data_IF_167380387542
#
_entry.id   IF_167380387542
#
_cell.length_a   1.000
_cell.length_b   1.000
_cell.length_c   1.000
_cell.angle_alpha   90.00
_cell.angle_beta   90.00
_cell.angle_gamma   90.00
#
_symmetry.space_group_name_H-M   'P 1'
#
loop_
_entity.id
_entity.type
_entity.pdbx_description
1 polymer ?
#
# COMPACT_ATOMS: atom_id res chain seq x y z
N UNK A 1 -0.21 -11.59 13.43
CA UNK A 1 -0.76 -10.07 12.93
C UNK A 1 -0.97 -10.51 11.12
N UNK A 2 -2.51 -10.30 11.03
CA UNK A 2 -2.46 -10.96 9.39
C UNK A 2 -2.64 -9.38 8.79
N UNK A 3 -1.68 -9.12 7.12
CA UNK A 3 -1.69 -8.41 6.50
C UNK A 3 -2.54 -8.77 5.29
N UNK A 4 -3.79 -8.09 4.98
CA UNK A 4 -4.19 -8.02 4.03
C UNK A 4 -4.05 -7.16 2.83
N UNK A 5 -4.49 -6.77 1.09
CA UNK A 5 -4.73 -6.33 0.61
C UNK A 5 -5.86 -5.93 -0.06
N UNK A 6 -6.38 -4.47 -0.32
CA UNK A 6 -7.73 -5.13 -0.97
C UNK A 6 -7.96 -3.33 -1.80
N UNK A 7 -8.59 -3.56 -2.40
CA UNK A 7 -8.78 -1.86 -3.74
C UNK A 7 -10.01 -1.07 -2.68
N UNK A 8 -9.22 -0.20 -2.56
CA UNK A 8 -10.37 1.04 -1.80
C UNK A 8 -11.47 1.41 -2.38
N UNK A 9 -11.79 0.91 -3.91
CA UNK A 9 -13.08 1.40 -4.48
C UNK A 9 -14.61 -0.32 -4.19
N UNK A 10 -13.45 -1.38 -3.38
CA UNK A 10 -14.38 -2.18 -2.42
C UNK A 10 -14.87 -2.43 -1.60
N UNK A 11 -16.21 -2.60 -0.84
CA UNK A 11 -16.84 -2.00 -0.19
C UNK A 11 -16.16 -2.02 1.43
N UNK A 12 -15.85 -1.54 2.46
CA UNK A 12 -15.62 -2.02 4.12
C UNK A 12 -16.16 -3.26 4.02
N UNK A 13 -15.00 -4.30 4.93
CA UNK A 13 -15.83 -5.27 5.76
C UNK A 13 -15.28 -5.44 7.17
N UNK A 14 -15.94 -5.35 8.19
CA UNK A 14 -15.86 -6.10 9.51
C UNK A 14 -14.74 -6.55 9.27
N UNK A 15 -14.01 -7.51 9.15
CA UNK A 15 -12.71 -8.52 8.60
C UNK A 15 -11.68 -7.86 7.53
N UNK A 16 -11.32 -6.05 7.77
CA UNK A 16 -10.75 -5.93 7.34
C UNK A 16 -10.00 -5.06 7.88
N UNK A 17 -10.41 -5.31 9.40
CA UNK A 17 -9.84 -5.06 10.81
C UNK A 17 -8.89 -3.26 10.27
N UNK A 18 -7.69 -2.90 10.73
CA UNK A 18 -7.40 -1.01 10.54
C UNK A 18 -6.74 -1.25 9.01
N UNK A 19 -7.42 -0.08 8.43
CA UNK A 19 -7.41 0.15 6.72
C UNK A 19 -6.25 1.00 6.86
N UNK A 20 -5.06 1.01 5.94
CA UNK A 20 -4.07 1.53 5.76
C UNK A 20 -4.44 2.12 3.79
N UNK A 21 -4.67 3.82 4.09
CA UNK A 21 -4.21 3.65 2.43
C UNK A 21 -2.93 4.04 1.91
N UNK A 22 -1.80 3.42 0.92
CA UNK A 22 -0.90 3.38 0.99
C UNK A 22 -0.47 4.06 -0.30
N UNK A 23 -1.42 4.50 -1.38
CA UNK A 23 -1.35 5.18 -2.43
C UNK A 23 -0.87 6.56 -2.11
N UNK A 24 -0.25 7.32 -2.90
CA UNK A 24 0.69 8.56 -2.93
C UNK A 24 -0.63 9.44 -3.02
N UNK A 25 -1.68 9.15 -4.21
CA UNK A 25 -2.29 10.03 -4.56
C UNK A 25 -3.59 9.47 -4.24
N UNK A 26 -4.73 10.31 -3.74
CA UNK A 26 -6.13 9.97 -3.06
C UNK A 26 -6.50 9.08 -4.62
N UNK A 27 -7.54 8.16 -4.36
CA UNK A 27 -8.73 7.44 -5.31
C UNK A 27 -9.22 8.52 -5.72
N UNK A 28 -9.96 8.60 -7.62
CA UNK A 28 -10.91 9.50 -7.78
C UNK A 28 -11.88 8.98 -7.17
N UNK A 29 -12.93 9.99 -7.00
CA UNK A 29 -14.26 9.41 -7.74
C UNK A 29 -14.66 9.24 -5.61
N UNK A 30 -13.80 9.00 -5.06
CA UNK A 30 -14.32 8.62 -3.51
C UNK A 30 -14.27 10.07 -2.29
N UNK A 31 -14.94 9.62 -2.02
CA UNK A 31 -14.96 10.39 0.05
C UNK A 31 -13.95 10.06 0.25
N UNK A 32 -13.24 10.58 1.83
CA UNK A 32 -12.79 10.11 2.42
C UNK A 32 -13.73 9.08 3.50
N UNK A 33 -15.34 9.63 3.69
CA UNK A 33 -16.22 8.83 4.36
C UNK A 33 -16.23 7.65 3.69
N UNK A 34 -16.71 7.28 2.46
CA UNK A 34 -16.73 6.44 1.35
C UNK A 34 -15.52 5.45 1.43
N UNK A 35 -14.50 5.70 1.64
CA UNK A 35 -12.81 4.92 1.53
C UNK A 35 -13.40 4.43 3.06
N UNK A 36 -13.75 4.50 3.90
CA UNK A 36 -13.45 3.98 5.48
C UNK A 36 -12.41 3.92 5.75
N UNK A 37 -11.09 4.62 5.32
CA UNK A 37 -9.82 4.37 5.72
C UNK A 37 -9.92 4.72 7.40
N UNK A 38 -8.71 4.13 8.03
CA UNK A 38 -8.59 4.87 9.30
C UNK A 38 -6.98 5.39 9.00
N UNK A 39 -6.07 5.34 8.45
CA UNK A 39 -4.91 6.14 7.52
C UNK A 39 -4.66 6.35 6.84
N UNK A 40 -3.87 7.40 6.14
CA UNK A 40 -3.51 7.64 5.15
C UNK A 40 -1.89 7.82 4.70
N UNK A 41 -0.85 6.96 4.60
CA UNK A 41 -0.05 6.99 4.41
C UNK A 41 0.94 6.86 3.23
N UNK A 42 0.66 7.81 2.51
CA UNK A 42 1.39 8.44 1.52
C UNK A 42 2.41 8.54 1.35
N UNK A 43 3.29 8.70 1.92
CA UNK A 43 4.84 8.52 2.40
C UNK A 43 5.67 7.00 1.87
N UNK A 44 5.00 5.87 2.25
CA UNK A 44 5.09 4.94 2.20
C UNK A 44 4.70 4.43 0.94
N UNK A 45 4.08 5.30 -0.20
CA UNK A 45 3.77 4.82 -1.46
C UNK A 45 4.82 4.62 -2.47
N UNK A 46 5.40 4.64 -3.42
CA UNK A 46 6.50 4.57 -4.78
C UNK A 46 6.53 6.21 -5.28
N UNK A 47 8.05 6.43 -5.24
CA UNK A 47 8.25 7.98 -5.47
C UNK A 47 7.14 7.98 -6.91
N UNK A 48 7.27 9.55 -7.23
CA UNK A 48 6.56 9.78 -8.34
C UNK A 48 7.17 9.17 -9.64
N UNK A 49 8.55 9.24 -9.23
CA UNK A 49 9.26 9.05 -10.47
C UNK A 49 9.29 7.35 -10.86
N UNK A 50 9.02 6.87 -9.77
CA UNK A 50 9.28 5.44 -9.95
C UNK A 50 7.69 4.56 -10.26
N UNK A 51 6.98 5.81 -9.65
CA UNK A 51 5.29 5.21 -10.44
C UNK A 51 5.10 5.39 -12.03
N UNK A 52 6.07 6.44 -12.42
CA UNK A 52 5.74 6.90 -13.80
C UNK A 52 6.61 6.14 -14.75
N UNK A 53 7.43 5.37 -14.27
CA UNK A 53 8.74 4.20 -14.96
C UNK A 53 7.66 3.05 -15.01
N UNK A 54 7.12 2.85 -14.05
CA UNK A 54 6.36 1.45 -13.87
C UNK A 54 5.13 1.74 -14.59
N UNK A 55 4.66 2.42 -15.36
CA UNK A 55 3.75 2.83 -15.53
C UNK A 55 3.71 2.67 -17.10
N UNK A 56 5.13 2.94 -17.75
CA UNK A 56 6.07 2.43 -19.01
C UNK A 56 6.09 1.55 -18.78
N UNK A 57 6.22 0.62 -17.72
CA UNK A 57 7.31 -0.50 -18.17
C UNK A 57 6.44 -1.38 -17.45
N UNK A 58 5.13 -1.37 -17.11
CA UNK A 58 4.51 -2.56 -16.72
C UNK A 58 4.62 -4.23 -16.71
N UNK A 59 5.58 -4.55 -17.39
CA UNK A 59 5.83 -5.53 -17.61
C UNK A 59 7.27 -6.07 -16.86
N UNK A 60 8.08 -5.00 -16.18
CA UNK A 60 8.99 -4.96 -15.49
C UNK A 60 8.93 -4.66 -13.61
N UNK A 61 8.47 -5.60 -13.51
CA UNK A 61 7.84 -6.21 -12.26
C UNK A 61 8.48 -6.39 -10.73
N UNK A 62 9.42 -7.10 -11.23
CA UNK A 62 10.46 -7.27 -10.32
C UNK A 62 11.37 -6.22 -10.38
N UNK A 63 12.03 -5.79 -11.56
CA UNK A 63 12.64 -4.27 -11.12
C UNK A 63 11.89 -3.36 -10.54
N UNK A 64 10.48 -2.96 -11.00
CA UNK A 64 10.21 -2.25 -10.10
C UNK A 64 9.68 -2.76 -8.27
N UNK A 65 10.36 -4.01 -8.45
CA UNK A 65 10.10 -4.19 -6.53
C UNK A 65 11.41 -4.10 -6.30
N UNK A 66 12.10 -4.26 -6.61
CA UNK A 66 13.76 -4.17 -6.15
C UNK A 66 13.76 -2.48 -6.15
N UNK A 67 13.63 -1.48 -6.97
CA UNK A 67 13.65 -0.40 -6.44
C UNK A 67 12.70 0.29 -6.00
N UNK A 68 11.39 -0.06 -5.40
CA UNK A 68 10.32 0.22 -4.62
C UNK A 68 11.36 -0.10 -3.26
N UNK A 69 11.72 -1.20 -2.38
CA UNK A 69 11.97 -1.93 -1.79
C UNK A 69 13.26 -1.01 -1.40
N UNK A 70 14.37 -0.58 -2.37
CA UNK A 70 15.05 0.28 -2.07
C UNK A 70 15.11 1.49 -1.51
N UNK A 71 13.99 2.40 -2.19
CA UNK A 71 13.11 3.78 -1.65
C UNK A 71 12.96 3.75 -0.33
N UNK A 72 12.31 2.40 0.22
CA UNK A 72 11.65 2.16 1.78
C UNK A 72 12.76 1.28 2.73
N UNK A 73 13.74 0.92 2.29
CA UNK A 73 15.03 0.56 3.36
C UNK A 73 15.48 1.58 4.20
N UNK A 74 15.32 2.54 4.46
CA UNK A 74 15.99 3.62 5.47
C UNK A 74 14.64 4.62 5.28
N UNK A 75 13.20 4.34 5.19
CA UNK A 75 12.25 4.86 5.34
C UNK A 75 11.78 4.95 6.55
N UNK A 76 11.31 6.15 7.52
CA UNK A 76 10.62 6.08 7.99
C UNK A 76 9.15 5.90 7.96
N UNK A 77 8.70 6.23 7.31
CA UNK A 77 7.61 5.81 7.19
C UNK A 77 7.23 4.19 6.69
N UNK A 78 8.23 3.35 6.30
CA UNK A 78 8.18 2.16 6.55
C UNK A 78 8.44 1.51 8.07
N UNK A 79 8.98 2.40 8.83
CA UNK A 79 9.01 1.67 10.25
C UNK A 79 7.81 2.03 11.10
N UNK A 80 6.96 3.70 10.36
CA UNK A 80 6.01 3.90 11.43
C UNK A 80 4.69 2.89 10.48
N UNK A 81 4.72 2.16 9.35
CA UNK A 81 3.98 1.17 8.72
C UNK A 81 3.94 -0.18 9.98
N UNK A 82 5.12 -0.56 10.15
CA UNK A 82 5.66 -1.45 10.63
C UNK A 82 4.66 -1.50 12.39
N UNK A 83 5.24 -0.17 13.18
CA UNK A 83 4.03 0.18 14.29
C UNK A 83 3.02 0.12 14.14
N UNK A 84 1.78 0.66 13.20
CA UNK A 84 0.68 0.11 12.67
C UNK A 84 0.35 -1.76 12.95
N UNK A 85 1.41 -2.01 11.88
CA UNK A 85 0.95 -3.29 11.75
C UNK A 85 1.28 -4.54 13.20
N UNK A 86 1.73 -3.61 13.97
CA UNK A 86 2.06 -4.89 14.98
C UNK A 86 1.47 -4.40 16.48
N UNK A 87 0.65 -3.22 16.44
CA UNK A 87 -0.36 -2.15 16.75
C UNK A 87 -2.01 -3.65 16.78
N UNK A 88 -1.93 -3.55 15.18
CA UNK A 88 -3.34 -4.42 15.16
C UNK A 88 -3.12 -5.49 14.83
N UNK A 89 -4.42 -6.40 15.41
CA UNK A 89 -4.21 -8.28 14.72
C UNK A 89 -4.61 -8.10 13.30
N UNK A 90 -5.35 -7.36 12.45
CA UNK A 90 -5.48 -6.86 11.02
C UNK A 90 -4.90 -6.28 10.97
N UNK A 91 -4.69 -5.77 9.87
CA UNK A 91 -4.37 -4.74 9.05
C UNK A 91 -4.27 -4.73 7.90
N UNK A 92 -5.35 -4.08 6.88
CA UNK A 92 -5.78 -4.24 5.49
C UNK A 92 -5.19 -2.87 4.89
N UNK A 93 -4.02 -2.90 4.19
CA UNK A 93 -3.76 -2.32 2.99
C UNK A 93 -4.63 -2.37 2.08
N UNK A 94 -4.94 -0.48 1.66
CA UNK A 94 -5.73 -0.26 0.62
C UNK A 94 -4.99 0.69 -0.41
N UNK A 95 -5.18 -0.30 -1.40
CA UNK A 95 -4.65 0.83 -3.22
C UNK A 95 -5.66 1.07 -4.25
N UNK A 96 -5.46 1.87 -5.13
CA UNK A 96 -5.74 2.22 -6.42
C UNK A 96 -5.92 1.69 -7.39
N UNK A 97 -4.64 1.07 -7.81
CA UNK A 97 -4.55 0.26 -8.93
C UNK A 97 -6.03 -0.24 -9.19
N UNK A 98 -5.73 -0.42 -10.69
CA UNK A 98 -6.71 -1.73 -11.57
C UNK A 98 -5.86 -3.34 -11.08
N UNK A 99 -4.86 -3.26 -11.49
CA UNK A 99 -4.45 -4.49 -11.29
C UNK A 99 -4.06 -4.62 -9.90
N UNK A 100 -4.89 -6.23 -9.46
CA UNK A 100 -4.70 -6.57 -8.18
C UNK A 100 -3.35 -7.59 -8.11
N UNK A 101 -2.62 -7.64 -9.26
CA UNK A 101 -1.68 -8.34 -8.62
C UNK A 101 -0.07 -7.93 -8.96
N UNK A 102 -0.14 -6.79 -9.77
CA UNK A 102 1.05 -5.99 -9.59
C UNK A 102 0.95 -5.06 -9.30
N UNK A 103 0.93 -4.53 -7.75
CA UNK A 103 0.47 -3.20 -7.07
C UNK A 103 1.57 -2.81 -6.21
N UNK A 104 2.23 -1.46 -5.51
CA UNK A 104 2.72 -1.57 -4.52
C UNK A 104 2.27 -2.16 -3.27
N UNK A 105 1.27 -2.12 -2.65
CA UNK A 105 0.38 -3.21 -1.53
C UNK A 105 1.18 -4.64 -1.39
N UNK A 106 1.41 -5.13 -2.65
CA UNK A 106 1.73 -6.16 -2.86
C UNK A 106 3.19 -6.31 -2.41
N UNK A 107 3.87 -5.70 -2.31
CA UNK A 107 5.49 -4.93 -2.03
C UNK A 107 5.66 -4.48 -0.82
N UNK A 108 4.45 -4.12 0.12
CA UNK A 108 4.86 -3.98 0.97
C UNK A 108 4.42 -4.79 2.05
N UNK A 109 3.17 -5.37 2.12
CA UNK A 109 2.81 -6.72 2.34
C UNK A 109 4.04 -8.11 2.88
N UNK A 110 4.70 -7.68 1.66
CA UNK A 110 5.99 -8.85 1.52
C UNK A 110 6.98 -8.22 2.23
N UNK A 111 7.13 -6.66 2.21
CA UNK A 111 7.98 -6.32 3.69
C UNK A 111 7.75 -6.45 5.06
N UNK A 112 6.38 -6.58 4.94
CA UNK A 112 6.23 -5.86 6.78
C UNK A 112 6.00 -8.21 7.13
N UNK A 113 5.49 -8.87 5.90
CA UNK A 113 5.07 -10.08 6.35
C UNK A 113 6.88 -11.49 6.88
N UNK A 114 8.14 -10.42 6.11
CA UNK A 114 9.33 -10.95 6.31
C UNK A 114 10.27 -10.52 7.72
N UNK A 115 9.47 -9.59 7.87
CA UNK A 115 10.35 -8.56 8.96
C UNK A 115 9.85 -8.93 10.76
#
# INVERSE_FOLDING_TARGET
>A
MTIKTKRIYEPAAATDGYRVLVDRLWPRGLTKEAAGIDRWMKEVAPSNELRTWFHAHMDEWDEFSARYKAELKDSDALTALREIVSDHKVVTLLFAAKTEDRNQALVLKELLEKA
#
